data_IF_087983596719
#
_entry.id   IF_087983596719
#
_cell.length_a   1.000
_cell.length_b   1.000
_cell.length_c   1.000
_cell.angle_alpha   90.00
_cell.angle_beta   90.00
_cell.angle_gamma   90.00
#
_symmetry.space_group_name_H-M   'P 1'
#
loop_
_entity.id
_entity.type
_entity.pdbx_description
1 polymer ?
#
# COMPACT_ATOMS: atom_id res chain seq x y z
N UNK A 1 6.87 25.10 -56.54
CA UNK A 1 5.44 24.71 -55.54
C UNK A 1 5.91 23.51 -54.79
N UNK A 2 6.84 23.34 -54.26
CA UNK A 2 7.12 22.23 -52.71
C UNK A 2 7.63 22.80 -51.85
N UNK A 3 6.97 23.06 -50.94
CA UNK A 3 7.58 23.30 -49.16
C UNK A 3 7.11 21.90 -48.67
N UNK A 4 8.02 21.26 -48.48
CA UNK A 4 8.45 19.57 -47.20
C UNK A 4 9.41 19.72 -46.89
N UNK A 5 9.69 19.10 -45.57
CA UNK A 5 10.66 18.95 -45.12
C UNK A 5 11.57 19.84 -43.95
N UNK A 6 10.63 20.49 -42.65
CA UNK A 6 11.23 20.96 -41.80
C UNK A 6 10.74 20.83 -40.33
N UNK A 7 9.68 19.59 -40.17
CA UNK A 7 8.94 19.09 -38.63
C UNK A 7 9.74 18.07 -38.73
N UNK A 8 10.56 17.60 -38.25
CA UNK A 8 11.29 16.42 -37.61
C UNK A 8 12.48 15.98 -36.89
N UNK A 9 13.33 17.35 -36.27
CA UNK A 9 14.37 17.78 -35.74
C UNK A 9 13.56 18.07 -34.19
N UNK A 10 12.61 17.61 -33.52
CA UNK A 10 12.27 18.71 -32.53
C UNK A 10 11.97 17.54 -30.85
N UNK A 11 11.99 16.22 -31.90
CA UNK A 11 11.67 15.63 -30.46
C UNK A 11 12.29 14.57 -30.30
N UNK A 12 13.80 14.79 -30.22
CA UNK A 12 15.15 14.22 -29.76
C UNK A 12 15.89 14.30 -28.57
N UNK A 13 15.35 16.06 -28.71
CA UNK A 13 16.54 16.84 -27.79
C UNK A 13 15.59 16.59 -26.57
N UNK A 14 14.62 16.39 -25.86
CA UNK A 14 13.84 16.11 -24.74
C UNK A 14 14.36 14.87 -23.98
N UNK A 15 15.04 13.93 -24.52
CA UNK A 15 15.55 12.70 -24.08
C UNK A 15 16.99 12.88 -23.74
N UNK A 16 17.95 13.81 -23.80
CA UNK A 16 19.10 14.15 -22.98
C UNK A 16 19.21 14.58 -21.77
N UNK A 17 17.89 15.50 -21.17
CA UNK A 17 17.75 16.57 -19.98
C UNK A 17 17.98 15.83 -19.13
N UNK A 18 17.67 14.20 -18.59
CA UNK A 18 17.45 13.70 -17.50
C UNK A 18 18.54 13.24 -16.16
N UNK A 19 19.43 13.72 -16.86
CA UNK A 19 20.57 13.64 -15.01
C UNK A 19 20.68 14.72 -14.36
N UNK A 20 19.85 15.35 -14.03
CA UNK A 20 20.00 16.72 -12.75
C UNK A 20 20.27 15.97 -11.90
N UNK A 21 21.29 16.48 -11.49
CA UNK A 21 22.23 15.64 -10.38
C UNK A 21 21.49 17.06 -9.27
N UNK A 22 20.56 16.31 -8.63
CA UNK A 22 20.15 16.63 -7.44
C UNK A 22 21.22 17.32 -6.56
N UNK A 23 21.14 18.76 -5.71
CA UNK A 23 22.05 19.06 -4.63
C UNK A 23 22.56 18.48 -3.57
N UNK A 24 21.94 17.41 -3.62
CA UNK A 24 21.92 16.06 -2.62
C UNK A 24 22.76 15.11 -2.86
N UNK A 25 23.03 15.16 -4.90
CA UNK A 25 23.72 13.71 -5.04
C UNK A 25 23.51 12.47 -5.44
N UNK A 26 22.00 12.36 -4.99
CA UNK A 26 21.16 11.38 -5.68
C UNK A 26 20.96 11.78 -6.67
N UNK A 27 21.25 10.73 -7.95
CA UNK A 27 20.63 10.89 -9.21
C UNK A 27 18.78 10.57 -9.87
N UNK A 28 18.39 10.82 -10.08
CA UNK A 28 16.74 10.53 -10.47
C UNK A 28 16.76 10.52 -11.90
N UNK A 29 16.03 8.99 -12.10
CA UNK A 29 15.66 8.42 -11.43
C UNK A 29 16.16 7.25 -10.57
N UNK A 30 16.14 6.37 -9.85
CA UNK A 30 16.83 5.65 -9.17
C UNK A 30 16.02 3.75 -9.26
N UNK A 31 16.97 2.96 -10.36
CA UNK A 31 16.12 1.81 -9.98
C UNK A 31 16.74 1.30 -8.67
N UNK A 32 15.36 0.68 -7.86
CA UNK A 32 15.97 -0.12 -7.02
C UNK A 32 16.22 -1.55 -6.88
N UNK A 33 16.84 -2.18 -8.48
CA UNK A 33 17.84 -3.16 -8.35
C UNK A 33 16.98 -4.55 -8.46
N UNK A 34 15.97 -4.91 -8.25
CA UNK A 34 15.54 -6.07 -8.13
C UNK A 34 14.63 -6.54 -9.48
N UNK A 35 15.14 -5.94 -10.27
CA UNK A 35 14.78 -6.79 -12.00
C UNK A 35 16.11 -7.85 -11.86
N UNK A 36 16.00 -9.22 -12.92
CA UNK A 36 16.50 -10.42 -12.60
C UNK A 36 16.30 -11.17 -13.09
N UNK A 37 16.82 -12.20 -13.50
CA UNK A 37 16.22 -14.01 -14.09
C UNK A 37 15.31 -14.59 -12.90
N UNK A 38 14.15 -15.05 -13.18
CA UNK A 38 13.40 -15.79 -12.62
C UNK A 38 13.89 -16.07 -11.47
N UNK A 39 13.50 -15.64 -9.99
CA UNK A 39 13.80 -16.57 -8.75
C UNK A 39 15.17 -16.38 -8.07
N UNK A 40 15.86 -15.44 -8.75
CA UNK A 40 17.28 -15.28 -8.78
C UNK A 40 17.54 -14.78 -7.49
N UNK A 41 18.41 -14.61 -6.30
CA UNK A 41 18.84 -13.86 -5.66
C UNK A 41 19.24 -12.38 -6.08
N UNK A 42 18.85 -11.10 -5.93
CA UNK A 42 18.87 -10.00 -5.91
C UNK A 42 19.32 -9.11 -4.65
N UNK A 43 19.86 -8.05 -4.62
CA UNK A 43 20.13 -6.69 -3.79
C UNK A 43 19.12 -5.90 -4.05
N UNK A 44 18.14 -5.37 -2.95
CA UNK A 44 17.51 -3.89 -3.34
C UNK A 44 18.85 -2.95 -3.13
N UNK A 45 18.44 -1.87 -4.30
CA UNK A 45 19.04 -0.51 -3.88
C UNK A 45 18.38 0.65 -3.62
N UNK A 46 17.88 0.30 -2.77
CA UNK A 46 16.71 1.45 -1.85
C UNK A 46 17.51 2.66 -1.16
N UNK A 47 17.50 4.35 -1.16
CA UNK A 47 17.84 4.90 0.01
C UNK A 47 18.09 4.75 1.10
N UNK A 48 18.35 5.18 1.83
CA UNK A 48 18.23 5.76 3.45
C UNK A 48 16.85 6.47 3.66
N UNK A 49 15.48 5.99 4.26
CA UNK A 49 14.28 6.80 3.85
C UNK A 49 14.43 7.76 5.56
N UNK A 50 14.84 9.34 5.29
CA UNK A 50 14.79 9.86 6.89
C UNK A 50 13.41 10.03 7.59
N UNK A 51 13.40 10.65 8.94
CA UNK A 51 12.47 11.08 9.46
C UNK A 51 11.05 11.32 9.07
N UNK A 52 9.98 11.51 9.14
CA UNK A 52 8.87 12.43 8.24
C UNK A 52 8.25 13.18 9.37
N UNK A 53 7.83 14.45 9.18
CA UNK A 53 6.49 14.96 10.32
C UNK A 53 5.93 15.70 9.26
N UNK A 54 4.55 14.69 9.33
CA UNK A 54 3.45 15.48 8.85
C UNK A 54 2.10 15.58 9.23
N UNK A 55 1.48 16.97 8.63
CA UNK A 55 0.46 17.74 9.14
C UNK A 55 -1.03 16.81 9.03
N UNK A 56 -1.87 15.93 9.78
CA UNK A 56 -2.50 15.28 9.00
C UNK A 56 -4.02 15.35 9.30
N UNK A 57 -5.07 14.09 9.16
CA UNK A 57 -6.13 14.17 9.77
C UNK A 57 -6.83 12.54 10.33
N UNK A 58 -7.05 12.63 12.05
CA UNK A 58 -7.65 11.44 12.06
C UNK A 58 -9.09 11.27 11.52
N UNK A 59 -9.57 10.38 11.02
CA UNK A 59 -10.81 9.93 10.63
C UNK A 59 -11.81 9.06 11.05
N UNK A 60 -13.14 9.12 11.56
CA UNK A 60 -13.48 8.45 12.28
C UNK A 60 -15.03 8.08 11.27
N UNK A 61 -15.64 6.94 11.00
CA UNK A 61 -16.51 6.44 10.19
C UNK A 61 -17.28 5.83 11.31
N UNK A 62 -18.51 6.02 11.05
CA UNK A 62 -19.84 5.28 11.92
C UNK A 62 -20.62 5.32 10.42
N UNK A 63 -21.35 3.58 10.21
CA UNK A 63 -21.91 3.32 9.18
C UNK A 63 -21.53 4.04 7.91
N UNK A 64 -20.07 3.58 7.68
CA UNK A 64 -19.46 4.20 6.23
C UNK A 64 -19.80 5.56 6.15
N UNK A 65 -20.05 6.68 6.99
CA UNK A 65 -20.00 7.91 6.95
C UNK A 65 -18.80 8.55 7.66
N UNK A 66 -18.27 9.68 7.19
CA UNK A 66 -17.25 10.27 8.09
C UNK A 66 -18.13 11.01 9.36
N UNK A 67 -17.72 10.88 10.72
CA UNK A 67 -18.68 11.69 12.03
C UNK A 67 -17.35 12.59 12.94
N UNK A 68 -16.43 12.17 12.58
CA UNK A 68 -15.09 13.29 13.14
C UNK A 68 -14.42 13.27 12.23
N UNK A 69 -13.52 14.52 12.34
CA UNK A 69 -12.03 14.71 11.42
C UNK A 69 -11.10 15.72 11.96
N UNK A 70 -10.68 15.46 13.52
CA UNK A 70 -10.01 16.13 14.24
C UNK A 70 -8.79 16.03 13.21
N UNK A 71 -7.90 17.41 13.32
CA UNK A 71 -6.48 17.42 12.63
C UNK A 71 -5.89 16.98 13.54
N UNK A 72 -4.35 16.42 13.29
CA UNK A 72 -3.21 15.23 13.78
C UNK A 72 -2.36 16.22 13.46
N UNK A 73 -0.92 15.52 14.20
CA UNK A 73 0.43 15.50 13.40
C UNK A 73 0.58 14.09 13.37
N UNK A 74 1.21 13.63 11.65
CA UNK A 74 2.03 12.40 12.36
C UNK A 74 3.55 12.11 12.45
N UNK A 75 4.33 11.31 13.29
CA UNK A 75 5.80 11.87 12.99
C UNK A 75 6.16 10.57 13.13
N UNK A 76 6.76 10.11 11.80
CA UNK A 76 7.17 8.93 11.26
C UNK A 76 8.93 9.03 11.58
N UNK A 77 9.39 8.21 12.43
CA UNK A 77 11.16 7.88 12.24
C UNK A 77 11.52 7.36 11.03
N UNK A 78 12.85 7.64 10.77
CA UNK A 78 13.59 6.87 9.80
C UNK A 78 13.47 5.77 9.29
N UNK A 79 13.18 5.06 8.30
CA UNK A 79 12.74 3.66 7.96
C UNK A 79 14.31 2.67 8.24
N UNK A 80 14.03 1.80 9.37
CA UNK A 80 15.36 0.88 9.39
C UNK A 80 15.51 -0.06 8.96
N UNK A 81 16.25 -0.91 7.60
CA UNK A 81 16.03 -2.23 7.40
C UNK A 81 15.77 -3.66 8.42
N UNK A 82 15.05 -4.54 7.83
CA UNK A 82 15.19 -5.61 9.16
C UNK A 82 15.62 -6.44 8.05
N UNK A 83 14.99 -6.71 6.73
CA UNK A 83 15.22 -7.66 5.64
C UNK A 83 15.13 -7.16 4.67
N UNK A 84 15.40 -7.88 3.79
CA UNK A 84 15.39 -7.24 2.22
C UNK A 84 13.78 -7.05 1.95
N UNK A 85 13.99 -5.73 1.59
CA UNK A 85 12.76 -5.31 1.34
C UNK A 85 11.92 -4.59 2.44
N UNK A 86 12.04 -5.12 3.78
CA UNK A 86 11.22 -5.48 4.59
C UNK A 86 12.05 -4.18 5.97
N UNK A 87 11.35 -2.82 6.33
CA UNK A 87 11.62 -1.82 6.94
C UNK A 87 10.66 -1.75 8.19
N UNK A 88 11.62 -1.01 8.92
CA UNK A 88 10.71 -0.59 10.64
C UNK A 88 10.80 1.02 10.81
N UNK A 89 9.63 1.89 11.28
CA UNK A 89 9.90 2.73 11.59
C UNK A 89 8.84 3.47 13.11
N UNK A 90 8.96 4.17 13.41
CA UNK A 90 8.38 4.41 14.62
C UNK A 90 7.18 5.39 14.82
N UNK A 91 5.96 5.03 14.42
CA UNK A 91 4.91 6.00 14.69
C UNK A 91 4.72 6.74 15.98
N UNK A 92 4.57 8.07 15.98
CA UNK A 92 3.40 8.76 16.62
C UNK A 92 2.34 9.70 16.27
N UNK A 93 0.90 9.93 16.78
CA UNK A 93 0.29 10.34 16.02
C UNK A 93 -0.27 11.09 17.20
N UNK A 94 0.14 12.28 17.13
CA UNK A 94 -0.34 13.79 18.14
C UNK A 94 -1.67 14.61 18.11
N UNK A 95 -2.03 14.55 18.85
CA UNK A 95 -3.80 15.90 18.86
C UNK A 95 -2.94 16.99 18.89
N UNK A 96 -3.50 18.13 18.32
CA UNK A 96 -3.59 19.41 18.01
C UNK A 96 -2.78 20.05 19.57
N UNK A 97 -3.41 19.21 20.75
CA UNK A 97 -2.52 19.86 22.48
C UNK A 97 -1.45 19.61 22.50
N UNK A 98 -0.60 18.96 21.85
CA UNK A 98 0.60 18.39 21.31
C UNK A 98 0.28 16.64 22.45
N UNK A 99 -0.29 15.78 22.78
CA UNK A 99 -0.19 14.54 23.47
C UNK A 99 -0.56 13.59 22.40
N UNK A 100 0.43 12.64 22.91
CA UNK A 100 0.51 11.08 21.58
C UNK A 100 -0.86 10.25 21.59
N UNK A 101 -1.33 10.55 21.27
CA UNK A 101 -3.26 9.70 20.90
C UNK A 101 -2.88 8.59 20.66
N UNK A 102 -1.86 7.63 19.90
CA UNK A 102 -1.53 6.78 18.81
C UNK A 102 -0.07 6.44 19.07
N UNK A 103 0.42 5.05 19.37
CA UNK A 103 2.14 4.78 18.54
C UNK A 103 2.36 3.54 18.78
N UNK A 104 3.39 3.27 17.89
CA UNK A 104 3.79 1.73 17.56
C UNK A 104 4.97 1.89 16.76
N UNK A 105 5.11 0.55 16.32
CA UNK A 105 6.44 0.00 15.10
C UNK A 105 5.37 0.07 13.90
N UNK A 106 5.77 0.65 13.22
CA UNK A 106 5.41 0.49 11.72
C UNK A 106 6.16 -1.09 11.53
N UNK A 107 5.30 -2.07 10.66
CA UNK A 107 6.18 -3.17 10.05
C UNK A 107 6.14 -2.18 7.86
N UNK A 108 7.31 -1.73 7.44
CA UNK A 108 6.89 -1.39 6.37
C UNK A 108 7.29 -2.35 5.25
N UNK A 109 6.85 -3.14 4.32
CA UNK A 109 7.21 -4.01 3.29
C UNK A 109 7.41 -3.11 2.11
N UNK A 110 8.50 -2.79 1.34
CA UNK A 110 8.50 -1.88 0.07
C UNK A 110 7.91 -2.79 -1.25
N UNK A 111 7.31 -2.25 -2.16
CA UNK A 111 6.72 -2.60 -3.11
C UNK A 111 7.29 -2.35 -4.22
N UNK A 112 7.32 -0.73 -4.53
CA UNK A 112 8.15 -0.30 -5.96
C UNK A 112 8.26 1.03 -5.93
N UNK A 113 9.20 1.11 -6.71
CA UNK A 113 9.25 2.68 -7.14
C UNK A 113 9.15 3.02 -8.35
N UNK A 114 8.83 4.65 -8.57
CA UNK A 114 8.55 5.23 -9.81
C UNK A 114 8.86 6.95 -9.78
N UNK A 115 9.00 7.11 -10.78
CA UNK A 115 8.49 8.82 -11.22
C UNK A 115 7.68 9.94 -11.15
N UNK A 116 7.28 10.41 -10.19
CA UNK A 116 5.84 11.42 -11.05
C UNK A 116 6.37 12.40 -11.54
N UNK A 117 5.45 13.40 -12.35
CA UNK A 117 5.55 14.62 -12.51
C UNK A 117 4.13 15.55 -12.39
N UNK A 118 4.68 16.33 -11.43
CA UNK A 118 3.19 17.28 -12.08
C UNK A 118 3.18 18.36 -12.48
N UNK A 119 1.86 18.78 -12.49
CA UNK A 119 1.58 20.06 -13.78
C UNK A 119 2.61 20.94 -13.80
N UNK A 120 3.09 21.22 -15.04
CA UNK A 120 4.44 22.00 -14.86
C UNK A 120 3.91 23.78 -14.72
N UNK A 121 4.65 24.50 -13.98
CA UNK A 121 6.12 23.83 -13.51
C UNK A 121 6.15 23.23 -12.01
N UNK A 122 6.61 22.28 -11.55
CA UNK A 122 6.46 21.59 -10.29
C UNK A 122 7.88 20.34 -10.59
N UNK A 123 8.75 19.94 -9.11
CA UNK A 123 9.35 19.09 -9.54
C UNK A 123 9.07 18.08 -9.76
N UNK A 124 9.69 17.30 -10.14
CA UNK A 124 9.81 15.53 -10.39
C UNK A 124 10.29 14.90 -8.89
N UNK A 125 9.03 14.09 -8.92
CA UNK A 125 9.43 13.16 -7.53
C UNK A 125 10.09 11.86 -8.32
N UNK A 126 11.05 11.24 -7.22
CA UNK A 126 10.95 9.87 -7.12
C UNK A 126 9.95 9.20 -6.27
N UNK A 127 9.45 8.36 -6.01
CA UNK A 127 8.20 7.86 -5.09
C UNK A 127 9.04 6.42 -4.80
N UNK A 128 9.02 5.70 -3.58
CA UNK A 128 8.94 4.56 -3.04
C UNK A 128 7.92 4.24 -2.15
N UNK A 129 7.38 3.28 -2.48
CA UNK A 129 6.04 2.64 -1.51
C UNK A 129 6.27 1.94 -0.86
N UNK A 130 5.76 1.93 0.17
CA UNK A 130 5.28 0.93 1.34
C UNK A 130 4.24 0.27 1.47
N UNK A 131 3.85 -1.28 1.43
CA UNK A 131 2.89 -1.35 2.59
C UNK A 131 3.00 -1.78 3.98
N UNK A 132 2.08 -1.01 5.00
CA UNK A 132 2.43 -0.80 6.21
C UNK A 132 1.50 -1.39 7.09
N UNK A 133 1.95 -2.52 7.71
CA UNK A 133 1.27 -3.16 8.83
C UNK A 133 1.56 -2.29 10.60
N UNK A 134 0.57 -2.17 11.58
CA UNK A 134 1.50 -1.72 12.42
C UNK A 134 -0.03 -2.21 13.61
N UNK A 135 1.02 -2.36 15.00
CA UNK A 135 -0.12 -2.64 15.94
C UNK A 135 0.30 -1.25 17.05
N UNK A 136 -0.96 -0.44 17.11
CA UNK A 136 -0.87 0.88 17.67
C UNK A 136 -1.76 1.13 19.09
N UNK A 137 -0.88 1.25 19.76
CA UNK A 137 -1.65 1.25 21.10
C UNK A 137 -1.51 2.79 21.62
N UNK A 138 -2.17 3.43 22.43
CA UNK A 138 -2.32 5.18 23.08
C UNK A 138 -1.37 5.05 24.54
N UNK A 139 -0.79 6.25 24.20
CA UNK A 139 -0.27 6.22 25.56
C UNK A 139 -1.31 7.41 26.50
N UNK A 140 -1.62 6.54 27.69
CA UNK A 140 -2.11 6.86 28.84
C UNK A 140 -2.99 8.31 28.53
N UNK A 141 -4.76 7.74 28.67
CA UNK A 141 -6.11 8.59 29.54
C UNK A 141 -6.41 9.76 28.46
N UNK A 142 -6.46 9.20 27.30
CA UNK A 142 -7.27 10.16 26.28
C UNK A 142 -8.20 9.07 25.62
N UNK A 143 -9.31 9.28 26.63
CA UNK A 143 -10.21 8.04 26.13
C UNK A 143 -10.80 8.24 24.83
N UNK A 144 -11.34 7.45 24.13
CA UNK A 144 -11.67 6.95 22.43
C UNK A 144 -12.22 7.99 21.47
N UNK A 145 -11.26 9.10 21.95
CA UNK A 145 -10.95 10.37 20.82
C UNK A 145 -10.98 9.73 19.35
N UNK A 146 -11.43 10.43 18.39
CA UNK A 146 -10.96 9.70 17.03
C UNK A 146 -9.69 10.57 16.98
N UNK A 147 -8.37 9.60 16.08
CA UNK A 147 -8.57 8.35 15.68
C UNK A 147 -8.79 6.77 16.42
N UNK A 148 -8.58 7.51 18.05
CA UNK A 148 -7.99 6.17 18.80
C UNK A 148 -9.28 5.28 18.65
N UNK A 149 -8.70 3.99 18.08
CA UNK A 149 -10.40 3.03 18.11
C UNK A 149 -10.60 2.30 19.93
N UNK A 150 -12.19 2.50 19.76
CA UNK A 150 -12.71 1.84 21.08
C UNK A 150 -12.19 0.56 22.05
N UNK A 151 -11.81 -0.06 20.71
CA UNK A 151 -11.49 -1.38 21.33
C UNK A 151 -9.71 -1.84 22.44
N UNK A 152 -8.94 -0.84 21.79
CA UNK A 152 -7.74 -0.31 22.74
C UNK A 152 -8.13 -0.44 24.38
N UNK A 153 -7.97 -1.55 25.22
CA UNK A 153 -8.27 -1.50 26.95
C UNK A 153 -6.64 -1.92 27.16
N UNK A 154 -7.30 -1.71 28.70
CA UNK A 154 -5.62 -2.53 29.43
C UNK A 154 -5.32 -3.56 29.08
N UNK A 155 -6.46 -4.38 28.83
CA UNK A 155 -6.07 -6.11 28.80
C UNK A 155 -5.67 -5.74 27.04
N UNK A 156 -6.06 -5.38 25.79
CA UNK A 156 -5.64 -5.46 24.56
C UNK A 156 -5.28 -3.95 24.66
N UNK A 157 -3.65 -3.60 24.99
CA UNK A 157 -3.30 -2.49 25.25
C UNK A 157 -3.01 -1.63 23.21
N UNK A 158 -3.29 -2.85 22.41
CA UNK A 158 -2.88 -2.16 21.13
C UNK A 158 -3.57 -2.86 20.18
N UNK A 159 -4.24 -2.18 18.68
CA UNK A 159 -5.01 -2.90 17.82
C UNK A 159 -4.40 -2.74 16.20
N UNK A 160 -4.35 -3.07 15.51
CA UNK A 160 -4.05 -3.40 14.39
C UNK A 160 -4.48 -2.51 12.96
N UNK A 161 -3.43 -1.84 12.56
CA UNK A 161 -4.01 -0.50 11.26
C UNK A 161 -3.21 -1.39 10.70
N UNK A 162 -3.35 -1.20 8.93
CA UNK A 162 -2.94 -1.21 7.33
C UNK A 162 -2.99 -0.15 6.89
N UNK A 163 -2.78 -0.06 5.46
CA UNK A 163 -2.78 0.71 4.28
C UNK A 163 -1.13 0.36 3.49
N UNK A 164 -0.48 2.36 3.49
CA UNK A 164 0.55 2.75 2.51
C UNK A 164 1.15 3.24 3.49
N UNK A 165 2.88 3.27 3.31
CA UNK A 165 3.68 4.84 3.16
C UNK A 165 4.15 5.11 2.22
N UNK A 166 4.40 6.19 1.95
CA UNK A 166 5.49 6.60 0.71
C UNK A 166 5.68 7.69 1.03
N UNK A 167 7.70 7.78 0.62
CA UNK A 167 8.79 8.79 0.47
C UNK A 167 8.77 9.11 -0.75
N UNK A 168 8.51 10.09 -0.81
CA UNK A 168 8.65 11.78 -2.09
C UNK A 168 9.88 11.78 -2.27
N UNK A 169 11.21 11.55 -3.03
CA UNK A 169 12.27 12.55 -3.19
C UNK A 169 12.07 13.55 -4.11
N UNK A 170 12.17 14.85 -3.78
CA UNK A 170 12.09 15.45 -4.99
C UNK A 170 13.60 16.25 -5.83
N UNK A 171 13.54 15.41 -7.32
CA UNK A 171 14.35 15.56 -7.76
C UNK A 171 15.20 16.58 -8.05
N UNK A 172 14.56 17.81 -7.91
CA UNK A 172 14.81 18.75 -7.77
C UNK A 172 15.76 20.28 -6.76
N UNK A 173 15.12 19.95 -6.03
CA UNK A 173 15.39 20.21 -4.21
C UNK A 173 16.28 19.31 -3.48
N UNK A 174 15.79 18.28 -3.86
CA UNK A 174 16.83 17.26 -2.73
C UNK A 174 15.95 17.23 -1.41
N UNK A 175 14.50 17.78 -1.53
CA UNK A 175 14.18 17.34 -0.02
C UNK A 175 13.24 16.10 0.28
N UNK A 176 12.91 15.34 0.76
CA UNK A 176 11.61 14.55 1.06
C UNK A 176 10.74 14.61 1.04
N UNK A 177 9.57 14.59 0.92
CA UNK A 177 8.29 14.14 1.18
C UNK A 177 7.42 13.21 1.67
N UNK A 178 6.35 12.84 2.14
CA UNK A 178 5.37 11.51 2.29
C UNK A 178 4.34 11.57 2.06
N UNK A 179 3.67 10.43 1.78
CA UNK A 179 2.33 10.27 2.06
C UNK A 179 1.95 9.19 3.09
N UNK A 180 1.45 9.25 4.16
CA UNK A 180 1.08 7.77 4.69
C UNK A 180 -1.17 7.75 4.96
N UNK A 181 -0.95 6.70 5.14
CA UNK A 181 -2.17 6.33 5.01
C UNK A 181 -2.61 4.75 5.76
N UNK A 182 -3.15 5.06 6.78
CA UNK A 182 -3.61 3.91 7.83
C UNK A 182 -4.80 3.46 8.74
N UNK A 183 -5.39 2.16 8.38
CA UNK A 183 -6.70 2.18 8.48
C UNK A 183 -7.00 0.95 9.68
N UNK A 184 -7.76 1.10 10.51
CA UNK A 184 -8.56 0.25 11.57
C UNK A 184 -9.79 -0.21 10.96
N UNK A 185 -10.16 -1.57 10.24
CA UNK A 185 -11.33 -1.62 9.79
C UNK A 185 -12.35 -1.92 11.32
N UNK A 186 -13.90 -1.88 11.11
CA UNK A 186 -14.86 -2.43 11.86
C UNK A 186 -14.89 -4.01 12.12
N UNK A 187 -15.07 -4.61 13.32
CA UNK A 187 -15.49 -5.78 13.71
C UNK A 187 -15.62 -6.96 12.61
N UNK A 188 -16.10 -6.96 11.72
CA UNK A 188 -16.75 -7.37 10.73
C UNK A 188 -14.94 -8.11 10.03
N UNK A 189 -13.98 -7.30 9.61
CA UNK A 189 -12.62 -7.51 9.46
C UNK A 189 -12.10 -7.56 10.58
N UNK A 190 -11.96 -6.47 11.72
CA UNK A 190 -10.95 -6.60 12.81
C UNK A 190 -11.19 -7.39 14.13
N UNK A 191 -12.30 -7.85 13.99
CA UNK A 191 -12.72 -8.44 15.55
C UNK A 191 -13.54 -9.44 15.27
N UNK A 192 -13.46 -10.41 13.91
CA UNK A 192 -14.17 -11.21 13.44
C UNK A 192 -13.42 -12.55 14.39
N UNK A 193 -14.84 -14.12 14.72
CA UNK A 193 -14.07 -15.09 15.88
C UNK A 193 -12.89 -15.61 15.84
N UNK A 194 -12.27 -15.00 14.45
CA UNK A 194 -11.04 -15.98 13.82
C UNK A 194 -9.77 -14.66 14.76
N UNK A 195 -10.72 -13.60 15.03
CA UNK A 195 -9.58 -12.33 15.33
C UNK A 195 -8.17 -13.17 16.60
N UNK A 196 -7.15 -12.97 16.76
CA UNK A 196 -6.13 -13.10 18.15
C UNK A 196 -6.31 -11.88 18.71
N UNK A 197 -7.02 -10.84 18.40
CA UNK A 197 -6.80 -9.94 19.53
C UNK A 197 -8.50 -9.80 20.07
N UNK A 198 -9.36 -10.20 21.21
CA UNK A 198 -10.24 -10.21 22.06
C UNK A 198 -10.49 -8.82 22.29
N UNK A 199 -11.94 -8.22 22.26
CA UNK A 199 -11.42 -7.07 22.70
C UNK A 199 -13.16 -6.37 22.31
N UNK A 200 -13.30 -4.92 22.95
CA UNK A 200 -14.47 -4.39 22.95
C UNK A 200 -14.57 -4.15 21.38
N UNK A 201 -15.85 -4.66 20.90
CA UNK A 201 -16.80 -4.42 19.22
C UNK A 201 -17.50 -3.13 19.15
N UNK A 202 -17.07 -3.05 18.08
CA UNK A 202 -17.33 -1.09 17.20
C UNK A 202 -17.82 -1.78 15.92
N UNK A 203 -19.17 -2.16 15.71
CA UNK A 203 -19.51 -3.30 14.45
C UNK A 203 -19.62 -2.01 13.06
N UNK A 204 -20.00 -0.85 14.01
CA UNK A 204 -20.41 0.25 12.71
C UNK A 204 -19.54 1.11 12.50
N UNK A 205 -17.90 1.08 13.33
CA UNK A 205 -16.97 2.32 13.54
C UNK A 205 -15.78 1.52 12.84
N UNK A 206 -14.79 2.40 12.26
CA UNK A 206 -13.54 2.56 11.25
C UNK A 206 -13.24 3.48 11.63
N UNK A 207 -11.71 3.48 11.69
CA UNK A 207 -10.67 4.50 12.15
C UNK A 207 -9.48 4.52 10.75
N UNK A 208 -9.24 6.04 10.12
CA UNK A 208 -8.25 6.22 9.63
C UNK A 208 -7.40 7.17 10.23
N UNK A 209 -6.38 7.49 9.69
CA UNK A 209 -4.96 8.35 9.66
C UNK A 209 -4.39 8.57 8.16
N UNK A 210 -4.47 9.80 8.12
CA UNK A 210 -4.14 10.01 6.29
C UNK A 210 -3.26 11.10 6.89
N UNK A 211 -2.36 11.34 5.83
CA UNK A 211 -1.01 12.54 5.52
C UNK A 211 -0.54 12.28 4.50
N UNK A 212 0.29 13.59 4.08
CA UNK A 212 0.09 15.00 4.53
C UNK A 212 -1.63 15.25 4.28
N UNK A 213 -1.78 16.59 5.63
CA UNK A 213 -3.16 17.16 4.95
C UNK A 213 -2.88 18.31 6.10
N UNK A 214 -2.87 19.98 4.73
CA UNK A 214 -2.82 20.87 5.26
C UNK A 214 -4.47 21.91 4.04
N UNK A 215 -3.48 23.34 4.71
CA UNK A 215 -4.88 24.39 3.77
C UNK A 215 -3.95 24.00 1.91
N UNK A 216 -3.48 24.01 1.76
CA UNK A 216 -2.74 23.70 0.44
C UNK A 216 -2.77 22.30 -0.11
N UNK A 217 -3.29 21.44 0.78
CA UNK A 217 -3.56 19.98 0.29
C UNK A 217 -4.49 19.39 0.82
N UNK A 218 -5.91 19.69 0.90
CA UNK A 218 -7.17 19.04 1.43
C UNK A 218 -6.87 17.77 1.34
N UNK A 219 -7.65 17.18 2.39
CA UNK A 219 -8.40 15.80 2.33
C UNK A 219 -10.01 15.52 2.55
N UNK A 220 -10.46 14.98 1.20
CA UNK A 220 -11.61 15.08 2.01
C UNK A 220 -12.13 13.32 1.54
N UNK A 221 -12.69 12.92 2.62
CA UNK A 221 -13.50 11.65 2.87
C UNK A 221 -14.16 11.22 1.77
N UNK A 222 -14.47 10.33 0.84
CA UNK A 222 -15.59 9.84 -0.30
C UNK A 222 -15.70 8.45 -0.21
N UNK A 223 -16.82 8.45 -0.75
CA UNK A 223 -17.06 6.53 -1.39
C UNK A 223 -16.79 6.57 -2.37
N UNK A 224 -16.28 6.02 -2.65
CA UNK A 224 -15.43 5.98 -4.40
C UNK A 224 -15.41 4.27 -4.76
N UNK A 225 -15.90 4.17 -6.34
CA UNK A 225 -15.40 2.80 -6.73
C UNK A 225 -13.78 3.08 -7.20
N UNK A 226 -13.20 1.67 -7.14
CA UNK A 226 -11.85 2.18 -7.62
C UNK A 226 -11.75 1.81 -9.03
N UNK A 227 -13.05 1.04 -9.34
CA UNK A 227 -13.08 0.35 -11.20
C UNK A 227 -12.37 -0.84 -11.27
N UNK A 228 -12.53 -1.05 -13.04
CA UNK A 228 -12.58 -2.20 -13.07
C UNK A 228 -11.29 -2.25 -14.25
N UNK A 229 -10.50 -3.60 -14.85
CA UNK A 229 -9.62 -3.18 -16.03
C UNK A 229 -8.44 -4.52 -15.66
N UNK A 230 -8.02 -4.58 -16.70
CA UNK A 230 -6.87 -6.05 -16.96
C UNK A 230 -5.77 -5.11 -15.96
N UNK A 231 -4.98 -6.38 -15.28
CA UNK A 231 -3.41 -5.90 -14.62
C UNK A 231 -2.43 -5.60 -15.59
N UNK A 232 -1.45 -4.67 -15.80
CA UNK A 232 -0.65 -4.40 -16.43
C UNK A 232 0.52 -4.01 -15.65
N UNK A 233 1.85 -4.39 -16.60
CA UNK A 233 2.91 -4.02 -16.12
C UNK A 233 3.00 -4.66 -14.58
N UNK A 234 4.30 -4.62 -14.15
CA UNK A 234 4.65 -4.50 -12.25
C UNK A 234 5.13 -6.13 -12.19
N UNK A 235 4.96 -6.97 -10.57
CA UNK A 235 5.61 -7.97 -10.13
C UNK A 235 4.62 -8.26 -9.02
N UNK A 236 5.01 -9.80 -8.62
CA UNK A 236 4.87 -10.58 -7.82
C UNK A 236 6.71 -10.71 -6.88
N UNK A 237 6.26 -10.93 -5.68
CA UNK A 237 7.73 -11.30 -5.18
C UNK A 237 7.28 -11.87 -4.38
N UNK A 238 8.24 -13.34 -3.69
CA UNK A 238 8.30 -13.83 -2.81
C UNK A 238 9.50 -12.91 -1.71
N UNK A 239 9.51 -12.29 -0.60
CA UNK A 239 10.23 -11.89 -0.09
C UNK A 239 11.09 -12.35 1.18
N UNK A 240 10.71 -13.96 1.18
CA UNK A 240 11.68 -14.75 1.70
C UNK A 240 13.34 -14.57 1.55
N UNK A 241 13.60 -14.47 2.92
CA UNK A 241 15.46 -14.59 2.54
C UNK A 241 16.05 -15.78 1.98
N UNK A 242 16.93 -15.52 1.01
CA UNK A 242 17.09 -16.81 0.51
C UNK A 242 19.03 -16.48 0.78
N UNK A 243 19.13 -17.41 1.66
CA UNK A 243 20.90 -18.02 1.88
C UNK A 243 21.46 -16.47 2.86
N UNK A 244 20.51 -16.20 4.02
CA UNK A 244 21.22 -16.14 4.92
C UNK A 244 21.83 -14.49 5.27
N UNK A 245 21.74 -13.81 4.28
CA UNK A 245 21.87 -12.28 3.80
C UNK A 245 20.55 -11.63 3.46
N UNK A 246 20.44 -10.42 3.40
CA UNK A 246 19.32 -9.44 3.24
C UNK A 246 19.50 -9.65 1.48
N UNK A 247 19.28 -10.89 1.36
CA UNK A 247 18.98 -10.87 -0.44
C UNK A 247 17.29 -10.80 -0.60
N UNK A 248 17.21 -10.26 -1.80
CA UNK A 248 15.32 -10.52 -2.12
C UNK A 248 15.61 -11.36 -3.03
N UNK A 249 14.67 -11.85 -3.46
CA UNK A 249 14.36 -12.39 -4.81
C UNK A 249 13.69 -11.29 -5.65
N UNK A 250 14.39 -11.36 -7.09
CA UNK A 250 14.01 -10.77 -8.10
C UNK A 250 12.36 -10.69 -8.43
N UNK A 251 12.22 -9.61 -8.84
CA UNK A 251 10.87 -9.30 -8.95
C UNK A 251 10.39 -10.25 -10.08
N UNK A 252 8.90 -11.31 -10.31
CA UNK A 252 8.43 -11.79 -11.23
C UNK A 252 7.40 -10.86 -12.12
N UNK A 253 8.05 -10.53 -13.51
CA UNK A 253 6.64 -9.59 -14.35
C UNK A 253 5.69 -10.33 -14.60
N UNK A 254 4.33 -9.69 -14.22
CA UNK A 254 3.21 -9.94 -14.58
C UNK A 254 2.55 -10.52 -15.99
N UNK A 255 1.87 -11.38 -16.20
CA UNK A 255 2.05 -11.63 -17.54
C UNK A 255 0.70 -11.57 -17.60
N UNK A 256 -0.18 -11.56 -17.13
CA UNK A 256 -1.54 -11.15 -17.61
C UNK A 256 -2.35 -11.11 -15.99
N UNK A 257 -4.18 -10.53 -16.21
CA UNK A 257 -4.74 -10.65 -14.98
C UNK A 257 -5.59 -9.51 -15.10
N UNK A 258 -6.63 -9.70 -14.14
CA UNK A 258 -8.10 -8.38 -14.30
C UNK A 258 -7.94 -8.05 -12.77
N UNK A 259 -8.82 -7.06 -12.63
CA UNK A 259 -9.34 -6.56 -11.30
C UNK A 259 -10.86 -6.22 -11.57
N UNK A 260 -11.70 -6.88 -11.29
CA UNK A 260 -13.43 -6.63 -11.46
C UNK A 260 -13.78 -6.66 -9.72
N UNK A 261 -14.91 -5.45 -9.91
CA UNK A 261 -15.78 -5.21 -8.79
C UNK A 261 -16.50 -5.74 -9.09
N UNK A 262 -16.85 -6.81 -8.18
CA UNK A 262 -18.40 -7.84 -7.95
C UNK A 262 -19.63 -6.55 -7.10
N UNK A 263 -19.49 -5.79 -6.63
CA UNK A 263 -20.48 -5.02 -5.96
C UNK A 263 -20.08 -3.82 -4.94
N UNK A 264 -20.75 -3.35 -4.21
CA UNK A 264 -20.27 -2.01 -3.44
C UNK A 264 -21.00 -2.24 -1.95
N UNK A 265 -20.96 -1.98 -1.10
CA UNK A 265 -22.13 -1.67 -0.01
C UNK A 265 -21.28 -1.17 1.12
N UNK A 266 -21.92 -0.55 2.09
CA UNK A 266 -21.37 -0.76 3.36
C UNK A 266 -21.33 -2.16 4.38
N UNK A 267 -19.90 -1.89 4.70
CA UNK A 267 -20.00 -3.59 5.60
C UNK A 267 -19.77 -3.26 7.19
N UNK A 268 -20.05 -1.87 7.81
CA UNK A 268 -19.65 -1.64 8.71
C UNK A 268 -20.87 -1.10 9.63
N UNK A 269 -22.35 -1.36 9.76
CA UNK A 269 -22.34 -2.82 9.66
C UNK A 269 -23.09 -2.83 8.53
N UNK A 270 -23.49 -4.22 7.76
CA UNK A 270 -23.74 -4.25 6.61
C UNK A 270 -24.95 -3.22 6.17
N UNK A 271 -25.33 -2.69 4.68
CA UNK A 271 -25.96 -1.56 4.32
C UNK A 271 -25.41 -1.40 3.40
N UNK A 272 -26.84 -1.29 2.36
CA UNK A 272 -26.81 -0.58 0.68
C UNK A 272 -26.59 0.96 1.01
N UNK A 273 -26.62 1.62 2.07
CA UNK A 273 -26.57 3.18 2.17
C UNK A 273 -24.89 3.41 2.38
N UNK A 274 -24.46 4.56 1.69
CA UNK A 274 -23.12 4.69 1.40
C UNK A 274 -22.18 3.95 1.12
N UNK A 275 -21.50 3.20 0.45
CA UNK A 275 -20.74 1.80 0.00
C UNK A 275 -19.71 2.56 -0.13
N UNK A 276 -18.57 2.59 0.91
CA UNK A 276 -17.81 2.91 1.31
C UNK A 276 -16.54 1.39 0.73
N UNK A 277 -17.24 0.58 0.74
CA UNK A 277 -16.84 -0.69 0.69
C UNK A 277 -16.95 -1.51 -0.51
N UNK A 278 -16.29 -1.75 -1.45
CA UNK A 278 -16.21 -2.64 -2.29
C UNK A 278 -15.44 -4.31 -2.03
N UNK A 279 -16.31 -4.92 -2.96
CA UNK A 279 -16.08 -6.72 -3.23
C UNK A 279 -15.65 -6.37 -4.42
N UNK A 280 -14.01 -7.24 -4.84
CA UNK A 280 -13.41 -7.06 -5.83
C UNK A 280 -12.74 -8.58 -5.91
N UNK A 281 -12.87 -9.14 -7.14
CA UNK A 281 -12.18 -10.49 -7.65
C UNK A 281 -10.73 -10.02 -8.41
N UNK A 282 -9.71 -9.81 -7.38
CA UNK A 282 -8.25 -9.47 -8.40
C UNK A 282 -7.51 -10.92 -8.47
N UNK A 283 -7.01 -10.93 -10.01
CA UNK A 283 -6.52 -12.07 -10.44
C UNK A 283 -5.36 -11.96 -11.44
N UNK A 284 -4.11 -12.67 -10.86
CA UNK A 284 -2.86 -12.13 -11.36
C UNK A 284 -2.26 -13.44 -11.80
N UNK A 285 -1.35 -13.62 -13.06
CA UNK A 285 -0.41 -14.73 -13.34
C UNK A 285 0.85 -13.83 -13.59
N UNK A 286 1.81 -14.39 -12.80
CA UNK A 286 3.69 -14.11 -13.35
C UNK A 286 3.91 -14.76 -14.46
N UNK A 287 5.36 -14.07 -14.70
CA UNK A 287 6.06 -14.89 -16.19
C UNK A 287 7.27 -16.18 -15.76
N UNK A 288 7.05 -16.42 -14.14
CA UNK A 288 8.25 -17.08 -13.70
C UNK A 288 7.77 -18.52 -13.93
N UNK A 289 8.25 -19.78 -14.26
CA UNK A 289 7.16 -20.80 -14.31
C UNK A 289 8.18 -21.53 -13.21
N UNK A 290 7.62 -22.71 -12.51
CA UNK A 290 8.00 -23.49 -11.37
C UNK A 290 8.94 -24.72 -12.17
N UNK A 291 9.06 -25.45 -12.05
CA UNK A 291 10.00 -27.45 -12.14
C UNK A 291 8.84 -27.81 -13.23
N UNK A 292 7.58 -27.52 -12.63
CA UNK A 292 6.31 -27.89 -13.50
C UNK A 292 5.49 -27.57 -14.52
N UNK A 293 6.51 -26.03 -14.72
CA UNK A 293 5.83 -25.13 -15.86
C UNK A 293 5.01 -24.39 -15.69
N UNK A 294 4.30 -24.16 -13.96
CA UNK A 294 3.33 -23.39 -13.48
C UNK A 294 3.85 -21.89 -12.98
N UNK A 295 3.17 -21.15 -13.42
CA UNK A 295 4.09 -19.98 -13.04
C UNK A 295 2.80 -19.37 -11.64
N UNK A 296 3.70 -18.55 -11.61
CA UNK A 296 2.81 -17.53 -9.89
C UNK A 296 1.62 -17.08 -10.33
N UNK A 297 0.92 -16.85 -9.28
CA UNK A 297 -0.51 -16.95 -9.72
C UNK A 297 -1.00 -16.03 -8.12
N UNK A 298 -1.98 -15.53 -8.51
CA UNK A 298 -2.76 -15.31 -7.27
C UNK A 298 -4.60 -15.03 -7.55
N UNK A 299 -5.07 -15.24 -6.63
CA UNK A 299 -6.76 -14.80 -7.17
C UNK A 299 -7.30 -14.99 -5.67
N UNK A 300 -7.92 -13.33 -5.84
CA UNK A 300 -8.81 -13.72 -4.88
C UNK A 300 -9.72 -14.18 -4.35
N UNK A 301 -10.21 -14.72 -3.25
CA UNK A 301 -10.99 -15.95 -3.12
C UNK A 301 -11.68 -15.83 -1.67
N UNK A 302 -13.36 -16.31 -2.01
CA UNK A 302 -14.59 -16.47 -1.03
C UNK A 302 -14.52 -17.52 -0.39
N UNK A 303 -13.92 -17.51 1.10
CA UNK A 303 -13.93 -18.40 2.26
C UNK A 303 -15.14 -18.62 2.95
N UNK A 304 -16.05 -19.44 2.74
CA UNK A 304 -17.14 -19.80 3.89
C UNK A 304 -16.91 -19.32 5.19
N UNK A 305 -17.66 -18.62 6.28
CA UNK A 305 -17.46 -18.16 7.05
C UNK A 305 -16.44 -17.00 7.85
N UNK A 306 -15.46 -16.45 7.09
CA UNK A 306 -14.48 -15.71 6.70
C UNK A 306 -15.08 -14.27 6.55
N UNK A 307 -14.30 -12.84 6.75
CA UNK A 307 -15.34 -11.88 6.47
C UNK A 307 -14.99 -11.37 5.28
N UNK A 308 -14.23 -11.72 4.36
CA UNK A 308 -14.05 -11.06 2.89
C UNK A 308 -14.48 -11.72 2.00
N UNK A 309 -15.41 -11.27 1.50
CA UNK A 309 -15.99 -11.80 0.04
C UNK A 309 -15.04 -11.26 -1.13
N UNK A 310 -14.22 -12.03 -0.85
CA UNK A 310 -12.72 -11.94 -2.14
C UNK A 310 -12.28 -10.69 -1.64
N UNK A 311 -11.28 -9.63 -2.15
CA UNK A 311 -10.49 -8.58 -1.79
C UNK A 311 -11.79 -7.94 -1.55
N UNK A 312 -11.32 -7.16 -0.45
CA UNK A 312 -12.35 -5.86 0.15
C UNK A 312 -11.74 -4.58 -0.14
N UNK A 313 -12.16 -3.75 -0.73
CA UNK A 313 -11.53 -2.36 -0.41
C UNK A 313 -12.52 -1.22 0.25
N UNK A 314 -11.57 -0.64 0.78
CA UNK A 314 -12.34 0.50 1.68
C UNK A 314 -12.13 1.86 1.25
N UNK A 315 -12.99 2.47 0.53
CA UNK A 315 -12.56 3.84 0.55
C UNK A 315 -12.41 4.78 1.19
N UNK A 316 -11.05 5.44 1.20
CA UNK A 316 -10.80 6.43 3.10
C UNK A 316 -11.28 7.77 1.81
N UNK A 317 -10.84 8.41 0.56
CA UNK A 317 -11.25 9.67 0.42
C UNK A 317 -9.95 10.18 -0.45
N UNK A 318 -9.76 11.58 -0.70
CA UNK A 318 -8.86 12.02 -2.06
C UNK A 318 -7.87 13.29 -1.37
N UNK A 319 -7.06 13.76 -1.66
CA UNK A 319 -6.81 15.15 -1.76
C UNK A 319 -6.87 15.47 -2.92
N UNK A 320 -6.98 16.82 -3.03
CA UNK A 320 -7.74 17.84 -3.64
C UNK A 320 -6.60 18.99 -4.72
N UNK A 321 -5.38 18.49 -4.14
CA UNK A 321 -4.52 19.38 -5.13
C UNK A 321 -3.35 19.06 -5.90
N UNK A 322 -3.93 19.30 -7.42
CA UNK A 322 -3.14 18.98 -8.60
C UNK A 322 -1.96 19.68 -8.54
N UNK A 323 -1.62 20.64 -8.04
CA UNK A 323 -0.16 21.34 -8.29
C UNK A 323 0.24 21.98 -7.02
N UNK A 324 0.56 21.83 -6.12
CA UNK A 324 1.37 21.83 -4.74
C UNK A 324 1.86 20.63 -4.45
N UNK A 325 2.16 20.16 -2.65
CA UNK A 325 3.33 18.98 -2.37
C UNK A 325 2.67 17.79 -2.80
N UNK A 326 3.83 16.59 -2.51
CA UNK A 326 3.22 15.36 -2.16
C UNK A 326 1.92 14.68 -1.79
N UNK A 327 0.81 14.03 -2.01
CA UNK A 327 1.10 13.25 -3.26
C UNK A 327 0.19 13.84 -4.54
N UNK A 328 -0.41 14.72 -4.34
CA UNK A 328 -1.11 15.60 -5.34
C UNK A 328 -2.34 15.21 -5.51
N UNK A 329 -3.45 14.88 -6.58
CA UNK A 329 -4.60 14.87 -6.51
C UNK A 329 -4.78 13.38 -6.34
N UNK A 330 -4.37 12.62 -5.83
CA UNK A 330 -4.69 11.06 -5.23
C UNK A 330 -5.17 10.60 -4.65
N UNK A 331 -6.40 9.51 -5.56
CA UNK A 331 -7.65 8.75 -4.34
C UNK A 331 -6.93 7.63 -3.85
N UNK A 332 -7.26 7.79 -2.46
CA UNK A 332 -6.75 6.26 -1.96
C UNK A 332 -7.84 5.46 -1.24
N UNK A 333 -7.86 4.00 -1.09
CA UNK A 333 -8.78 2.97 -0.51
C UNK A 333 -7.70 2.18 -0.15
N UNK A 334 -8.11 1.46 1.05
CA UNK A 334 -7.03 0.54 1.94
C UNK A 334 -7.52 -1.01 1.43
N UNK A 335 -6.47 -2.10 1.48
CA UNK A 335 -7.19 -3.26 0.46
C UNK A 335 -7.09 -4.64 1.63
N UNK A 336 -7.86 -5.21 2.06
CA UNK A 336 -7.96 -6.72 2.69
C UNK A 336 -8.73 -7.47 2.15
N UNK A 337 -8.01 -8.61 1.93
CA UNK A 337 -8.50 -10.24 1.36
C UNK A 337 -7.91 -11.22 1.54
N UNK A 338 -8.80 -12.61 1.40
CA UNK A 338 -7.63 -13.67 1.31
C UNK A 338 -7.62 -14.37 -0.35
N UNK A 339 -6.50 -14.86 -0.24
CA UNK A 339 -5.77 -15.25 -1.68
C UNK A 339 -5.57 -16.57 -1.90
N UNK A 340 -5.80 -17.48 -2.87
CA UNK A 340 -5.03 -18.38 -3.01
C UNK A 340 -3.96 -17.86 -4.08
N UNK A 341 -2.69 -18.41 -3.61
CA UNK A 341 -1.55 -18.04 -3.66
C UNK A 341 -1.07 -19.49 -5.03
N UNK A 342 0.17 -18.91 -5.82
CA UNK A 342 1.05 -20.02 -6.19
C UNK A 342 2.35 -19.48 -5.85
N UNK A 343 3.32 -19.68 -5.87
CA UNK A 343 4.78 -19.48 -5.50
C UNK A 343 5.86 -19.98 -6.50
N UNK A 344 6.08 -19.72 -7.70
CA UNK A 344 6.85 -20.34 -8.18
C UNK A 344 8.09 -20.29 -7.91
N UNK A 345 8.53 -19.38 -7.21
CA UNK A 345 9.69 -19.71 -6.73
C UNK A 345 10.12 -20.42 -5.29
N UNK A 346 9.10 -21.07 -4.44
CA UNK A 346 9.32 -21.69 -3.58
C UNK A 346 10.24 -23.05 -4.01
N UNK A 347 10.95 -23.92 -2.80
CA UNK A 347 12.21 -24.43 -3.27
C UNK A 347 11.40 -25.68 -3.00
N UNK A 348 11.96 -26.91 -4.02
CA UNK A 348 11.09 -28.15 -4.29
C UNK A 348 11.16 -28.73 -3.19
N UNK A 349 11.51 -28.63 -1.93
CA UNK A 349 10.61 -29.22 -0.84
C UNK A 349 9.83 -28.40 -0.20
N UNK A 350 8.56 -27.76 -0.73
CA UNK A 350 7.66 -26.51 -0.37
C UNK A 350 6.79 -27.09 -0.53
N UNK A 351 5.72 -26.56 -0.06
CA UNK A 351 4.22 -26.95 -0.96
C UNK A 351 4.06 -25.38 -2.02
N UNK A 352 3.82 -25.46 -2.69
CA UNK A 352 3.83 -23.68 -3.65
C UNK A 352 2.45 -23.33 -3.60
N UNK A 353 1.75 -24.23 -3.48
CA UNK A 353 0.15 -23.37 -3.25
C UNK A 353 -0.22 -23.07 -1.88
N UNK A 354 -0.71 -21.92 -1.26
CA UNK A 354 -0.86 -21.29 -0.22
C UNK A 354 -2.00 -20.58 -0.30
N UNK A 355 -3.18 -20.32 0.95
CA UNK A 355 -4.08 -19.52 1.25
C UNK A 355 -3.13 -18.23 1.96
N UNK A 356 -3.43 -16.70 1.84
CA UNK A 356 -2.76 -15.98 2.38
C UNK A 356 -3.87 -14.72 2.64
N UNK A 357 -3.57 -14.26 4.03
CA UNK A 357 -4.23 -12.91 3.84
C UNK A 357 -3.27 -11.85 3.51
N UNK A 358 -4.23 -10.79 3.15
CA UNK A 358 -3.25 -9.79 2.08
C UNK A 358 -4.05 -8.35 2.98
N UNK A 359 -3.41 -7.70 3.07
CA UNK A 359 -3.17 -6.19 3.53
C UNK A 359 -2.53 -5.17 2.94
N UNK A 360 -3.32 -4.26 2.16
CA UNK A 360 -1.90 -3.26 1.35
C UNK A 360 -3.30 -1.66 1.32
N UNK A 361 -2.63 -0.73 0.19
CA UNK A 361 -3.40 -0.21 -0.17
C UNK A 361 -3.39 -0.10 -1.84
N UNK A 362 -4.83 0.82 -2.01
CA UNK A 362 -4.92 1.19 -3.74
C UNK A 362 -5.06 2.64 -3.98
N UNK A 363 -4.03 3.32 -4.95
CA UNK A 363 -4.62 4.32 -5.25
C UNK A 363 -4.55 4.37 -6.50
N UNK A 364 -5.51 5.96 -7.11
CA UNK A 364 -5.29 6.13 -8.35
C UNK A 364 -5.48 7.65 -8.50
N UNK A 365 -4.91 8.58 -9.77
CA UNK A 365 -4.81 9.68 -9.96
C UNK A 365 -3.45 9.90 -9.27
N UNK A 366 -3.12 10.93 -8.48
CA UNK A 366 -1.79 11.81 -8.08
C UNK A 366 -1.11 12.48 -9.21
N UNK A 367 0.30 12.50 -9.20
CA UNK A 367 0.74 13.23 -10.40
C UNK A 367 1.17 12.22 -11.59
N UNK A 368 1.20 12.96 -12.42
CA UNK A 368 1.54 11.84 -13.81
C UNK A 368 2.66 11.08 -13.71
N UNK A 369 2.68 9.51 -13.71
CA UNK A 369 3.92 8.78 -13.56
C UNK A 369 4.45 8.43 -14.97
N UNK A 370 5.92 8.98 -14.70
CA UNK A 370 6.00 8.33 -15.66
C UNK A 370 6.58 6.79 -16.40
N UNK A 371 6.41 6.24 -17.27
CA UNK A 371 6.76 4.77 -17.49
C UNK A 371 7.98 4.13 -17.49
N UNK A 372 7.86 3.57 -16.18
CA UNK A 372 9.41 3.07 -15.93
C UNK A 372 9.50 1.65 -16.81
N UNK A 373 8.83 0.80 -17.43
CA UNK A 373 8.79 -0.41 -18.67
C UNK A 373 7.56 -1.27 -18.51
N UNK A 374 7.02 -1.40 -19.54
CA UNK A 374 7.04 -0.94 -21.03
C UNK A 374 6.22 -0.06 -21.31
N UNK A 375 6.39 1.46 -21.00
CA UNK A 375 5.63 1.90 -21.53
C UNK A 375 4.01 2.34 -21.26
N UNK A 376 3.74 1.72 -20.40
CA UNK A 376 2.10 1.78 -19.64
C UNK A 376 1.67 2.89 -18.65
N UNK A 377 1.62 4.00 -19.53
CA UNK A 377 0.81 5.49 -18.20
C UNK A 377 -0.19 4.43 -17.43
N UNK A 378 -0.05 4.55 -16.26
CA UNK A 378 -0.84 4.21 -15.27
C UNK A 378 -1.19 4.91 -14.18
N UNK A 379 -2.30 5.67 -13.82
CA UNK A 379 -2.41 6.43 -12.33
C UNK A 379 -2.88 5.48 -11.50
N UNK A 380 -3.22 4.21 -11.51
CA UNK A 380 -3.64 2.96 -10.47
C UNK A 380 -2.81 1.89 -9.78
N UNK A 381 -2.91 1.91 -9.27
CA UNK A 381 -1.64 1.01 -8.15
C UNK A 381 -2.58 0.45 -6.81
N UNK A 382 -2.07 -0.88 -7.24
CA UNK A 382 -2.86 -1.81 -5.80
C UNK A 382 -1.47 -2.29 -5.53
N UNK A 383 -1.11 -2.10 -3.90
CA UNK A 383 -0.04 -2.95 -3.62
C UNK A 383 -0.44 -3.41 -2.37
N UNK A 384 -0.27 -4.91 -2.15
CA UNK A 384 -0.56 -6.29 -1.25
C UNK A 384 0.19 -6.44 -0.67
N UNK A 385 0.66 -6.75 0.62
CA UNK A 385 1.49 -7.46 1.21
C UNK A 385 0.73 -8.49 1.93
N UNK A 386 1.26 -9.69 1.67
CA UNK A 386 1.06 -10.79 3.11
C UNK A 386 1.09 -10.53 4.08
N UNK A 387 0.01 -11.35 5.45
CA UNK A 387 0.14 -11.03 6.59
C UNK A 387 0.15 -12.60 6.98
N UNK A 388 -1.04 -13.62 6.54
CA UNK A 388 -1.09 -14.86 6.90
C UNK A 388 -0.51 -15.74 6.25
N UNK A 389 -0.32 -16.68 6.58
CA UNK A 389 0.42 -17.78 5.09
C UNK A 389 -0.08 -18.95 5.67
N UNK A 390 -0.76 -20.24 4.72
CA UNK A 390 -0.96 -21.31 5.03
C UNK A 390 -0.97 -21.91 4.06
N UNK A 391 0.41 -22.96 3.84
CA UNK A 391 0.53 -23.90 2.73
C UNK A 391 -0.89 -24.90 2.86
N UNK A 392 -1.17 -25.14 1.23
CA UNK A 392 -2.43 -26.23 0.92
C UNK A 392 -1.74 -27.21 1.27
N UNK A 393 -2.63 -28.19 2.54
CA UNK A 393 -2.67 -29.59 2.74
C UNK A 393 -2.30 -29.27 3.97
N UNK A 394 -1.77 -27.76 4.36
CA UNK A 394 -1.47 -27.99 6.23
C UNK A 394 -2.97 -28.21 7.10
N UNK A 395 -2.63 -28.62 8.05
CA UNK A 395 -4.61 -28.36 9.22
C UNK A 395 -4.56 -26.90 8.87
N UNK A 396 -6.49 -26.48 8.73
CA UNK A 396 -6.75 -25.45 8.60
C UNK A 396 -6.81 -24.88 10.35
N UNK A 397 -5.74 -23.88 10.43
CA UNK A 397 -5.87 -22.84 11.47
C UNK A 397 -6.43 -21.64 10.88
N UNK A 398 -7.44 -21.13 11.44
CA UNK A 398 -7.79 -20.08 10.63
C UNK A 398 -7.10 -18.85 10.74
N UNK A 399 -6.62 -18.15 10.17
CA UNK A 399 -5.97 -16.62 9.81
C UNK A 399 -6.05 -16.13 11.42
N UNK A 400 -4.78 -16.04 12.38
CA UNK A 400 -5.27 -15.04 13.12
C UNK A 400 -5.14 -13.67 12.58
N UNK A 401 -6.25 -13.19 12.40
CA UNK A 401 -6.65 -11.99 11.88
C UNK A 401 -6.15 -10.71 13.03
N UNK A 402 -5.99 -9.82 12.48
CA UNK A 402 -5.32 -8.21 13.95
C UNK A 402 -3.77 -8.47 14.21
N UNK A 403 -3.31 -9.23 13.94
CA UNK A 403 -1.41 -9.49 14.29
C UNK A 403 -0.78 -8.86 12.86
N UNK A 404 0.25 -7.76 13.68
CA UNK A 404 1.53 -7.76 12.81
C UNK A 404 2.18 -9.42 12.30
N UNK A 405 2.06 -9.69 11.25
CA UNK A 405 2.84 -11.17 11.29
C UNK A 405 3.78 -10.38 10.05
N UNK A 406 5.00 -11.69 10.05
CA UNK A 406 5.87 -11.19 8.58
C UNK A 406 5.52 -11.70 7.20
N UNK A 407 6.03 -10.46 6.61
CA UNK A 407 5.56 -10.45 4.59
C UNK A 407 6.55 -11.88 4.00
N UNK A 408 5.12 -12.34 3.49
CA UNK A 408 5.90 -13.35 3.14
C UNK A 408 5.89 -13.23 1.35
N UNK A 409 4.85 -12.99 0.85
CA UNK A 409 4.79 -12.38 -0.78
C UNK A 409 4.41 -10.51 -0.66
N UNK A 410 4.59 -10.32 -1.86
CA UNK A 410 3.98 -9.09 -2.34
C UNK A 410 3.36 -8.88 -3.91
N UNK A 411 2.31 -7.94 -3.90
CA UNK A 411 1.23 -8.26 -4.93
C UNK A 411 1.63 -6.51 -5.51
N UNK A 412 2.17 -6.43 -6.49
CA UNK A 412 2.09 -4.86 -6.59
C UNK A 412 1.35 -4.78 -8.06
N UNK A 413 0.29 -4.09 -8.82
CA UNK A 413 0.18 -3.84 -9.71
C UNK A 413 -1.06 -3.09 -10.43
N UNK A 414 -1.54 -2.83 -11.61
CA UNK A 414 -1.45 -1.46 -12.38
C UNK A 414 -2.82 -1.80 -13.01
N UNK A 415 -3.48 -1.07 -12.41
CA UNK A 415 -4.98 -1.00 -14.18
C UNK A 415 -3.99 0.22 -14.80
N UNK A 416 -4.61 -0.10 -15.89
CA UNK A 416 -4.89 1.51 -17.34
C UNK A 416 -5.67 2.52 -16.65
#
# INVERSE_FOLDING_TARGET
MKIRSLIAAGFALAALAGHLLSAQGLPCPQPDGLQGPCCAPTAANLPAFPPLSLPSLGLCFNQCNPVQQPNMKVALGGAVPVSCGAYQAQLTVTNPAGAAVLSGMLRMDYTRTWVEVPPAPGPQYQVWRFVVKANLGTSAAVGGACPVPTCITAANPTTFFYGYADYAFDCLTGTWEGALVLYHGCDRFSHSPVSATPGVFHPGTSYAIVAPVSAANPFVPAAMPYGNGALVAEAVRDVSTVGGAIACKTEERISGGFHQQLGFACACPLSLANPMHSANLLQGVGSCPDSSGLPSSFQAINVPGQPWVFEIKSSIGNWLNPVGPYPGNESVWVDEGLFQYHDSCAPATATPDSINTFYGASTARGFNVLPTDPGILTDKFIDLASNFHLPVGSAAVLPATNLVLPTRYLIYVNIP
#
